data_IF_042339216134
#
_entry.id   IF_042339216134
#
_cell.length_a   1.000
_cell.length_b   1.000
_cell.length_c   1.000
_cell.angle_alpha   90.00
_cell.angle_beta   90.00
_cell.angle_gamma   90.00
#
_symmetry.space_group_name_H-M   'P 1'
#
loop_
_entity.id
_entity.type
_entity.pdbx_description
1 polymer ?
#
# COMPACT_ATOMS: atom_id res chain seq x y z
N UNK A 1 -27.50 -58.33 -14.47
CA UNK A 1 -27.98 -57.36 -13.09
C UNK A 1 -26.62 -56.90 -12.73
N UNK A 2 -25.19 -56.45 -12.89
CA UNK A 2 -25.42 -55.12 -12.22
C UNK A 2 -25.04 -55.56 -10.91
N UNK A 3 -24.15 -55.01 -9.96
CA UNK A 3 -23.10 -53.91 -10.48
C UNK A 3 -22.12 -54.65 -9.56
N UNK A 4 -20.65 -54.42 -10.09
CA UNK A 4 -19.32 -54.32 -9.14
C UNK A 4 -19.06 -52.79 -8.65
N UNK A 5 -19.49 -52.95 -7.25
CA UNK A 5 -19.03 -52.03 -5.94
C UNK A 5 -17.43 -51.71 -6.13
N UNK A 6 -17.36 -50.48 -6.83
CA UNK A 6 -15.49 -50.18 -6.51
C UNK A 6 -15.81 -49.55 -5.23
N UNK A 7 -14.31 -49.67 -5.01
CA UNK A 7 -13.98 -49.24 -3.28
C UNK A 7 -13.69 -47.88 -3.94
N UNK A 8 -14.28 -47.22 -2.96
CA UNK A 8 -13.67 -45.56 -3.52
C UNK A 8 -12.64 -45.38 -2.95
N UNK A 9 -11.42 -45.04 -3.06
CA UNK A 9 -10.20 -44.53 -3.21
C UNK A 9 -10.10 -42.72 -3.31
N UNK A 10 -10.46 -42.54 -2.36
CA UNK A 10 -9.20 -41.15 -2.37
C UNK A 10 -10.23 -40.14 -0.73
N UNK A 11 -9.54 -40.37 0.21
CA UNK A 11 -9.92 -39.56 1.54
C UNK A 11 -8.40 -38.73 1.31
N UNK A 12 -8.34 -37.46 0.78
CA UNK A 12 -7.91 -36.81 0.99
C UNK A 12 -8.36 -35.20 1.13
N UNK A 13 -8.52 -34.58 2.82
CA UNK A 13 -9.10 -33.30 3.25
C UNK A 13 -8.46 -32.25 2.28
N UNK A 14 -8.60 -32.04 0.77
CA UNK A 14 -7.83 -30.39 0.87
C UNK A 14 -8.56 -29.57 1.60
N UNK A 15 -7.68 -28.75 2.76
CA UNK A 15 -8.13 -27.87 3.25
C UNK A 15 -8.07 -26.68 2.14
N UNK A 16 -9.13 -26.36 1.67
CA UNK A 16 -9.25 -25.16 0.91
C UNK A 16 -8.23 -23.82 1.35
N UNK A 17 -7.66 -23.20 1.21
CA UNK A 17 -6.91 -22.01 1.49
C UNK A 17 -7.72 -20.74 1.22
N UNK A 18 -8.61 -20.35 1.95
CA UNK A 18 -9.35 -19.72 1.82
C UNK A 18 -8.47 -18.21 1.78
N UNK A 19 -7.84 -17.74 0.57
CA UNK A 19 -7.17 -17.03 -0.13
C UNK A 19 -7.48 -15.50 0.74
N UNK A 20 -8.85 -15.58 0.55
CA UNK A 20 -9.68 -13.98 1.01
C UNK A 20 -9.18 -13.92 2.34
N UNK A 21 -9.06 -14.99 3.78
CA UNK A 21 -8.67 -14.86 5.12
C UNK A 21 -7.64 -14.95 5.21
N UNK A 22 -6.49 -15.49 4.51
CA UNK A 22 -5.38 -15.54 4.70
C UNK A 22 -4.73 -13.75 4.01
N UNK A 23 -5.48 -13.35 3.27
CA UNK A 23 -4.98 -12.17 2.92
C UNK A 23 -5.73 -10.93 3.96
N UNK A 24 -6.61 -11.50 4.67
CA UNK A 24 -7.45 -10.51 5.01
C UNK A 24 -7.74 -10.35 6.64
N UNK A 25 -6.93 -10.31 7.78
CA UNK A 25 -7.48 -10.73 8.83
C UNK A 25 -8.14 -9.80 9.58
N UNK A 26 -9.43 -10.35 10.28
CA UNK A 26 -10.49 -9.56 10.46
C UNK A 26 -10.33 -8.90 11.63
N UNK A 27 -9.42 -8.13 11.71
CA UNK A 27 -8.86 -6.79 12.96
C UNK A 27 -9.46 -5.59 12.74
N UNK A 28 -10.03 -4.97 13.68
CA UNK A 28 -10.68 -3.88 13.35
C UNK A 28 -9.72 -2.90 13.26
N UNK A 29 -8.18 -2.85 13.24
CA UNK A 29 -7.24 -1.59 13.09
C UNK A 29 -6.66 -1.82 11.42
N UNK A 30 -7.34 -1.23 10.32
CA UNK A 30 -7.15 -1.26 9.16
C UNK A 30 -5.62 -0.84 9.22
N UNK A 31 -4.59 0.23 9.51
CA UNK A 31 -3.64 0.54 9.84
C UNK A 31 -2.54 -0.53 9.82
N UNK A 32 -1.85 -0.21 9.18
CA UNK A 32 -0.04 -0.62 9.64
C UNK A 32 0.79 -0.07 9.19
N UNK A 33 1.61 -0.15 10.27
CA UNK A 33 2.64 1.45 10.62
C UNK A 33 4.00 0.86 9.46
N UNK A 34 4.39 1.92 8.87
CA UNK A 34 5.58 1.51 7.53
C UNK A 34 6.83 1.90 8.29
N UNK A 35 7.37 0.60 8.11
CA UNK A 35 8.78 0.46 8.72
C UNK A 35 10.21 1.73 8.20
N UNK A 36 10.65 2.68 8.83
CA UNK A 36 11.92 2.94 8.06
C UNK A 36 12.56 3.45 6.59
N UNK A 37 12.71 2.03 6.67
CA UNK A 37 13.27 1.72 5.88
C UNK A 37 12.41 1.61 4.46
N UNK A 38 11.16 1.16 4.38
CA UNK A 38 10.50 1.35 3.55
C UNK A 38 9.91 2.95 3.03
N UNK A 39 10.29 3.73 3.51
CA UNK A 39 9.92 4.97 3.51
C UNK A 39 11.43 5.63 3.33
N UNK A 40 12.82 5.10 3.39
CA UNK A 40 14.02 5.69 3.03
C UNK A 40 14.22 5.66 1.47
N UNK A 41 13.19 4.32 1.23
CA UNK A 41 13.20 4.04 -0.34
C UNK A 41 12.95 4.63 -1.13
N UNK A 42 11.72 5.49 -1.19
CA UNK A 42 11.17 6.81 -1.56
C UNK A 42 11.79 7.87 -1.86
N UNK A 43 12.56 8.63 -0.88
CA UNK A 43 12.95 9.76 -0.39
C UNK A 43 13.86 10.56 -1.87
N UNK A 44 14.25 9.41 -2.33
CA UNK A 44 15.12 10.48 -3.39
C UNK A 44 14.73 10.28 -5.03
N UNK A 45 13.55 9.90 -5.10
CA UNK A 45 12.28 10.82 -6.50
C UNK A 45 11.99 11.66 -6.29
N UNK A 46 11.95 12.23 -4.65
CA UNK A 46 11.22 13.26 -4.01
C UNK A 46 11.68 14.72 -4.35
N UNK A 47 10.78 15.55 -5.76
CA UNK A 47 11.67 16.43 -6.13
C UNK A 47 12.07 17.43 -4.54
N UNK A 48 13.47 17.88 -4.75
CA UNK A 48 13.95 19.15 -3.79
C UNK A 48 12.97 20.14 -3.37
N UNK A 49 12.18 20.57 -3.67
CA UNK A 49 11.10 21.74 -3.28
C UNK A 49 9.73 21.62 -3.29
N UNK A 50 9.54 20.42 -3.25
CA UNK A 50 7.73 19.59 -3.67
C UNK A 50 7.51 20.02 -2.16
N UNK A 51 6.43 20.43 -1.84
CA UNK A 51 5.59 19.77 -0.75
C UNK A 51 4.44 18.50 -0.81
N UNK A 52 5.40 17.43 0.54
CA UNK A 52 4.87 16.45 0.17
C UNK A 52 2.99 16.35 0.85
N UNK A 53 2.25 15.72 0.56
CA UNK A 53 1.14 15.41 1.80
C UNK A 53 1.21 13.95 2.02
N UNK A 54 1.11 14.13 3.49
CA UNK A 54 0.73 12.75 4.26
C UNK A 54 -0.50 12.23 4.42
N UNK A 55 -1.54 11.85 3.66
CA UNK A 55 -2.88 11.80 4.83
C UNK A 55 -3.36 10.96 5.18
N UNK A 56 -2.19 9.93 5.43
CA UNK A 56 -2.91 8.60 6.79
C UNK A 56 -2.12 9.11 7.79
N UNK A 57 -1.54 9.88 8.06
CA UNK A 57 -0.78 9.99 9.05
C UNK A 57 -0.36 11.23 9.98
N UNK A 58 -0.04 10.60 10.95
CA UNK A 58 0.09 11.50 12.34
C UNK A 58 1.81 12.12 12.44
N UNK A 59 2.24 13.02 13.07
CA UNK A 59 3.76 13.74 13.00
C UNK A 59 4.59 12.15 13.85
N UNK A 60 4.12 10.99 14.29
CA UNK A 60 4.97 10.11 14.40
C UNK A 60 4.65 9.10 13.38
N UNK A 61 4.33 9.40 12.08
CA UNK A 61 4.96 8.29 11.42
C UNK A 61 6.19 8.22 10.97
N UNK A 62 6.66 7.24 10.07
CA UNK A 62 7.99 7.45 9.43
C UNK A 62 7.95 8.20 8.04
N UNK A 63 6.23 8.29 7.90
CA UNK A 63 6.22 9.45 6.54
C UNK A 63 6.68 10.69 6.79
N UNK A 64 5.93 11.31 7.67
CA UNK A 64 6.43 12.62 8.63
C UNK A 64 7.83 12.99 8.88
N UNK A 65 8.34 12.06 9.91
CA UNK A 65 9.74 11.85 10.23
C UNK A 65 11.02 11.52 8.99
N UNK A 66 10.54 10.66 7.96
CA UNK A 66 11.37 11.00 7.31
C UNK A 66 11.33 12.32 6.41
N UNK A 67 10.65 12.02 5.09
CA UNK A 67 10.07 13.56 4.87
C UNK A 67 10.58 14.69 4.66
N UNK A 68 10.17 15.16 6.24
CA UNK A 68 10.66 16.55 6.84
C UNK A 68 11.76 16.52 7.11
N UNK A 69 12.91 15.63 7.15
CA UNK A 69 14.22 16.07 6.64
C UNK A 69 15.24 16.48 5.84
N UNK A 70 14.44 16.76 4.45
CA UNK A 70 14.81 17.46 3.38
C UNK A 70 13.47 17.87 2.67
N UNK A 71 11.52 18.13 2.98
CA UNK A 71 11.12 18.39 2.22
C UNK A 71 10.14 19.15 2.93
N UNK A 72 9.11 20.37 2.34
CA UNK A 72 8.01 20.59 3.39
C UNK A 72 6.96 19.43 3.16
N UNK A 73 6.23 18.75 4.75
CA UNK A 73 5.46 18.04 4.78
C UNK A 73 4.03 18.41 5.39
N UNK A 74 2.85 18.25 4.68
CA UNK A 74 1.59 18.57 5.20
C UNK A 74 1.14 17.20 5.51
N UNK A 75 0.71 16.64 6.90
CA UNK A 75 0.24 15.21 7.11
C UNK A 75 -1.10 15.47 7.66
N UNK A 76 -1.94 14.53 7.61
CA UNK A 76 -3.74 14.88 8.16
C UNK A 76 -3.92 12.98 8.33
N UNK A 77 -4.95 12.67 9.31
CA UNK A 77 -5.33 11.80 9.51
C UNK A 77 -7.00 11.88 10.39
N UNK A 78 -7.39 10.59 9.84
CA UNK A 78 -9.02 10.52 10.19
C UNK A 78 -8.95 10.68 11.47
N UNK A 79 -8.27 10.25 12.59
CA UNK A 79 -8.88 10.65 13.62
C UNK A 79 -8.89 11.78 14.09
N UNK A 80 -8.02 12.99 13.24
CA UNK A 80 -8.31 14.24 13.22
C UNK A 80 -9.56 14.66 12.51
N UNK A 81 -10.53 13.72 12.37
CA UNK A 81 -11.44 14.42 11.37
C UNK A 81 -11.15 14.59 10.10
N UNK A 82 -9.97 14.43 9.22
CA UNK A 82 -9.25 14.47 8.32
C UNK A 82 -9.43 13.80 7.30
N UNK A 83 -10.64 13.35 7.35
CA UNK A 83 -10.96 12.04 5.93
C UNK A 83 -10.23 12.15 4.49
N UNK A 84 -9.34 11.31 4.08
CA UNK A 84 -9.17 11.24 2.83
C UNK A 84 -9.94 10.85 2.12
N UNK A 85 -10.71 10.83 2.30
CA UNK A 85 -12.08 10.74 0.64
C UNK A 85 -12.98 12.07 0.70
N UNK A 86 -13.07 12.92 1.85
CA UNK A 86 -13.32 14.26 1.88
C UNK A 86 -12.55 15.31 1.75
N UNK A 87 -11.60 15.21 3.12
CA UNK A 87 -10.84 16.48 3.26
C UNK A 87 -9.25 16.81 2.29
N UNK A 88 -9.36 17.58 2.07
CA UNK A 88 -8.35 18.27 1.29
C UNK A 88 -7.60 19.41 2.24
N UNK A 89 -6.04 19.17 1.78
CA UNK A 89 -5.29 20.46 3.16
C UNK A 89 -5.68 21.74 2.24
N UNK A 90 -5.70 23.05 2.88
CA UNK A 90 -6.05 24.37 2.37
C UNK A 90 -4.31 24.90 1.78
N UNK A 91 -3.58 24.34 2.26
CA UNK A 91 -2.44 24.66 2.49
C UNK A 91 -1.55 24.12 0.71
N UNK A 92 -0.81 24.74 -0.03
CA UNK A 92 -0.31 24.39 -0.91
C UNK A 92 0.47 22.87 -0.98
N UNK A 93 0.02 22.12 -1.76
CA UNK A 93 0.68 20.76 -1.76
C UNK A 93 1.37 20.42 -3.73
N UNK A 94 1.95 19.42 -3.26
CA UNK A 94 2.69 18.88 -5.14
C UNK A 94 2.19 17.73 -5.19
N UNK A 95 2.57 16.89 -4.27
CA UNK A 95 2.74 15.42 -4.18
C UNK A 95 2.00 14.18 -3.27
N UNK A 96 1.51 13.49 -3.24
CA UNK A 96 0.76 13.07 -1.80
C UNK A 96 1.70 11.48 -2.56
N UNK A 97 2.28 11.14 -0.66
CA UNK A 97 3.14 10.22 -0.49
C UNK A 97 2.76 8.87 1.09
N UNK A 98 2.07 8.07 0.98
CA UNK A 98 1.34 7.43 2.11
C UNK A 98 1.76 5.87 1.96
N UNK A 99 0.86 5.67 3.41
CA UNK A 99 0.27 4.21 3.55
C UNK A 99 -1.14 4.44 3.25
N UNK A 100 -1.91 4.28 2.70
CA UNK A 100 -3.62 3.75 2.80
C UNK A 100 -4.01 2.89 3.73
N UNK A 101 -5.14 3.05 4.23
CA UNK A 101 -5.60 1.81 4.88
C UNK A 101 -5.93 0.53 3.98
N UNK A 102 -6.12 -0.34 4.24
CA UNK A 102 -6.53 -1.62 3.29
C UNK A 102 -7.67 -2.00 2.86
N UNK A 103 -8.61 -1.49 3.79
CA UNK A 103 -10.08 -1.12 3.44
C UNK A 103 -10.37 -0.26 2.31
N UNK A 104 -11.44 -0.02 1.42
CA UNK A 104 -11.86 0.82 0.52
C UNK A 104 -10.13 1.23 -0.55
N UNK A 105 -9.58 0.55 -0.58
CA UNK A 105 -8.56 0.69 -1.46
C UNK A 105 -8.92 1.65 -3.34
N UNK A 106 -10.15 1.08 -3.78
CA UNK A 106 -9.90 1.99 -4.89
C UNK A 106 -10.62 2.96 -5.02
N UNK A 107 -11.03 3.63 -3.96
CA UNK A 107 -12.15 4.63 -3.81
C UNK A 107 -10.44 5.54 -3.05
N UNK A 108 -9.63 5.11 -2.21
CA UNK A 108 -8.25 6.24 -2.00
C UNK A 108 -7.83 6.30 -3.81
N UNK A 109 -7.00 5.55 -4.57
CA UNK A 109 -6.65 5.61 -5.91
C UNK A 109 -7.27 6.30 -6.95
N UNK A 110 -8.66 6.33 -6.47
CA UNK A 110 -9.58 7.16 -7.36
C UNK A 110 -9.54 8.86 -7.19
N UNK A 111 -9.47 8.94 -6.16
CA UNK A 111 -9.02 10.05 -5.39
C UNK A 111 -7.82 10.96 -5.66
N UNK A 112 -6.92 9.73 -5.31
CA UNK A 112 -5.46 10.58 -5.43
C UNK A 112 -5.33 10.53 -6.97
N UNK A 113 -5.66 10.14 -7.71
CA UNK A 113 -6.03 10.12 -9.50
C UNK A 113 -6.69 11.31 -9.76
N UNK A 114 -7.65 11.68 -8.99
CA UNK A 114 -8.75 13.17 -9.57
C UNK A 114 -7.75 14.06 -9.18
N UNK A 115 -6.92 14.41 -8.29
CA UNK A 115 -6.10 15.71 -7.79
C UNK A 115 -5.53 15.99 -9.24
N UNK A 116 -5.18 14.80 -10.11
CA UNK A 116 -3.85 15.02 -11.31
C UNK A 116 -2.45 15.70 -10.97
N UNK A 117 -2.24 15.34 -10.01
CA UNK A 117 -0.87 15.51 -9.04
C UNK A 117 -0.06 13.91 -9.25
N UNK A 118 1.29 14.10 -8.99
CA UNK A 118 2.40 12.91 -8.66
C UNK A 118 1.66 12.23 -7.08
N UNK A 119 1.45 11.24 -7.06
CA UNK A 119 1.91 10.10 -5.94
C UNK A 119 2.52 8.99 -5.88
N UNK A 120 2.49 8.69 -4.82
CA UNK A 120 3.23 7.27 -4.13
C UNK A 120 2.19 7.05 -3.24
N UNK A 121 2.02 5.89 -3.30
CA UNK A 121 0.89 4.94 -2.06
C UNK A 121 1.32 3.31 -2.46
N UNK A 122 1.77 3.08 -0.75
CA UNK A 122 1.87 1.36 -0.23
C UNK A 122 0.40 0.63 -0.83
N UNK A 123 0.98 -0.74 -1.65
CA UNK A 123 -0.08 -1.34 -2.36
C UNK A 123 0.45 -2.45 -2.09
N UNK A 124 -0.33 -4.01 -1.66
CA UNK A 124 -0.31 -4.98 -1.64
C UNK A 124 0.41 -5.50 -3.24
N UNK A 125 0.99 -6.47 -3.98
CA UNK A 125 1.33 -6.77 -5.10
C UNK A 125 0.18 -7.49 -5.87
N UNK A 126 -0.68 -8.00 -4.55
CA UNK A 126 -1.60 -9.03 -5.04
C UNK A 126 -3.25 -7.90 -5.76
N UNK A 127 -2.91 -7.07 -5.38
CA UNK A 127 -3.97 -6.39 -6.06
C UNK A 127 -4.01 -6.09 -7.38
N UNK A 128 -2.91 -6.46 -8.00
CA UNK A 128 -2.67 -6.44 -9.79
C UNK A 128 -2.80 -7.15 -10.03
N UNK A 129 -3.95 -8.46 -9.34
CA UNK A 129 -4.30 -9.13 -9.94
C UNK A 129 -6.22 -9.20 -9.81
N UNK A 130 -6.70 -8.07 -9.51
CA UNK A 130 -7.83 -7.70 -9.74
C UNK A 130 -8.13 -6.77 -11.26
N UNK A 131 -9.34 -6.31 -10.97
CA UNK A 131 -10.09 -5.60 -12.18
C UNK A 131 -9.35 -4.33 -12.16
N UNK A 132 -9.69 -3.89 -10.72
CA UNK A 132 -9.72 -2.30 -10.28
C UNK A 132 -8.41 -1.66 -10.86
N UNK A 133 -7.19 -2.01 -9.78
CA UNK A 133 -6.02 -1.20 -10.92
C UNK A 133 -5.98 -1.36 -12.36
N UNK A 134 -5.93 -2.70 -13.37
CA UNK A 134 -6.59 -2.42 -14.51
C UNK A 134 -7.64 -1.12 -15.18
N UNK A 135 -8.48 -0.97 -14.48
CA UNK A 135 -9.69 -0.12 -14.65
C UNK A 135 -8.76 1.54 -14.61
N UNK A 136 -8.15 1.38 -13.26
CA UNK A 136 -7.78 2.55 -12.86
C UNK A 136 -6.67 3.07 -13.54
N UNK A 137 -5.98 2.46 -13.87
CA UNK A 137 -4.81 2.51 -14.89
C UNK A 137 -4.47 2.71 -16.26
N UNK A 138 -5.94 1.92 -16.79
CA UNK A 138 -5.79 1.71 -18.40
C UNK A 138 -5.86 2.98 -18.84
N UNK A 139 -5.99 4.20 -18.92
CA UNK A 139 -5.47 5.57 -19.94
C UNK A 139 -4.40 6.82 -18.31
N UNK A 140 -3.67 5.65 -17.57
CA UNK A 140 -2.65 6.51 -16.98
C UNK A 140 -1.48 5.50 -16.64
N UNK A 141 -0.15 5.63 -16.86
CA UNK A 141 0.96 4.89 -16.25
C UNK A 141 0.98 4.69 -15.07
N UNK A 142 0.69 3.27 -14.91
CA UNK A 142 0.82 2.64 -13.54
C UNK A 142 2.18 2.78 -13.41
N UNK A 143 2.82 3.18 -12.02
CA UNK A 143 4.72 3.35 -12.02
C UNK A 143 4.75 2.47 -10.56
N UNK A 144 5.56 1.68 -10.95
CA UNK A 144 5.67 0.42 -9.74
C UNK A 144 7.43 0.58 -9.32
N UNK A 145 7.47 1.48 -8.14
CA UNK A 145 8.72 1.18 -7.15
C UNK A 145 8.46 -0.28 -6.05
N UNK A 146 9.11 -1.38 -6.68
CA UNK A 146 8.59 -2.99 -6.46
C UNK A 146 10.47 -3.17 -5.51
N UNK A 147 10.21 -3.93 -4.39
CA UNK A 147 11.40 -4.23 -3.43
C UNK A 147 11.60 -5.75 -3.77
N UNK A 148 12.84 -6.07 -3.27
CA UNK A 148 13.83 -7.57 -3.39
C UNK A 148 13.07 -8.02 -2.05
N UNK A 149 12.81 -7.32 -1.19
CA UNK A 149 12.25 -7.89 -0.15
C UNK A 149 10.94 -7.28 0.50
N UNK A 150 10.49 -8.02 1.63
CA UNK A 150 8.96 -8.01 1.76
C UNK A 150 8.94 -7.02 3.00
N UNK A 151 8.22 -5.68 3.12
CA UNK A 151 7.89 -4.89 3.87
C UNK A 151 7.20 -5.68 5.13
N UNK A 152 8.02 -5.35 6.34
CA UNK A 152 7.27 -5.62 7.70
C UNK A 152 6.70 -5.00 8.24
N UNK A 153 5.32 -4.24 8.09
CA UNK A 153 4.85 -3.38 8.58
C UNK A 153 4.58 -3.70 9.94
N UNK A 154 4.95 -2.83 10.97
CA UNK A 154 4.50 -3.03 12.36
C UNK A 154 2.56 -2.62 12.81
N UNK A 155 2.16 -3.98 13.50
CA UNK A 155 0.92 -4.16 13.84
C UNK A 155 0.08 -2.75 14.99
N UNK A 156 -0.68 -2.42 15.24
CA UNK A 156 -0.87 -1.16 16.25
C UNK A 156 -0.84 -2.34 17.52
N UNK A 157 -1.30 -3.08 17.74
CA UNK A 157 -0.63 -3.63 18.81
C UNK A 157 0.31 -4.59 19.74
N UNK A 158 1.41 -4.04 18.18
CA UNK A 158 2.92 -4.43 18.83
C UNK A 158 2.89 -5.93 18.15
N UNK A 159 1.58 -7.05 17.84
CA UNK A 159 2.36 -7.81 17.45
C UNK A 159 3.37 -8.54 16.44
N UNK A 160 3.83 -9.21 16.58
CA UNK A 160 4.84 -9.64 15.64
C UNK A 160 4.46 -10.12 14.13
N UNK A 161 4.80 -9.56 12.92
CA UNK A 161 4.28 -9.58 12.02
C UNK A 161 5.19 -10.68 10.74
N UNK A 162 5.71 -11.58 11.60
CA UNK A 162 6.52 -12.73 10.80
C UNK A 162 6.13 -13.47 9.79
N UNK A 163 4.98 -13.21 9.44
CA UNK A 163 4.07 -14.04 8.56
C UNK A 163 3.74 -13.39 7.13
N UNK A 164 4.63 -12.67 6.69
CA UNK A 164 4.34 -11.24 5.69
C UNK A 164 3.94 -12.14 4.16
N UNK A 165 2.54 -12.96 4.02
CA UNK A 165 2.84 -13.75 2.82
C UNK A 165 2.88 -12.94 1.52
N UNK A 166 2.19 -11.45 1.18
CA UNK A 166 3.24 -10.86 -0.18
C UNK A 166 3.84 -9.71 -0.04
N UNK A 167 4.46 -9.73 -1.33
CA UNK A 167 4.99 -7.77 -1.27
C UNK A 167 4.04 -6.82 -1.32
N UNK A 168 4.70 -6.41 -1.20
CA UNK A 168 3.93 -4.97 -1.17
C UNK A 168 4.95 -3.73 -2.36
N UNK A 169 4.66 -2.70 -3.02
CA UNK A 169 5.28 -1.93 -3.71
C UNK A 169 4.36 -0.26 -3.30
N UNK A 170 5.11 0.69 -3.69
CA UNK A 170 4.72 2.07 -3.97
C UNK A 170 3.95 1.80 -5.90
N UNK A 171 2.79 1.69 -5.23
CA UNK A 171 2.06 2.56 -6.76
C UNK A 171 1.74 3.61 -6.73
N UNK A 172 2.64 4.09 -7.86
CA UNK A 172 2.89 5.46 -8.25
C UNK A 172 1.76 6.15 -9.38
N UNK A 173 1.93 7.24 -9.46
CA UNK A 173 1.61 8.14 -11.24
C UNK A 173 2.03 9.54 -11.35
N UNK A 174 2.76 9.43 -12.27
CA UNK A 174 3.77 10.53 -12.80
C UNK A 174 4.71 11.12 -11.57
N UNK A 175 5.46 10.21 -11.13
CA UNK A 175 6.44 10.08 -9.99
C UNK A 175 8.02 9.28 -10.71
N UNK A 176 7.88 8.43 -10.93
CA UNK A 176 9.28 7.54 -10.91
C UNK A 176 9.41 7.75 -12.01
N UNK A 177 11.15 7.86 -12.59
CA UNK A 177 11.34 7.93 -14.10
C UNK A 177 10.92 6.67 -15.08
N UNK A 178 10.06 5.82 -14.20
CA UNK A 178 9.96 4.47 -15.41
C UNK A 178 8.79 4.17 -14.72
N UNK A 179 8.50 2.84 -15.73
CA UNK A 179 6.71 2.88 -15.35
C UNK A 179 6.97 1.08 -14.34
N UNK A 180 8.39 0.82 -14.57
CA UNK A 180 8.63 -0.43 -13.53
C UNK A 180 9.73 -0.04 -13.06
N UNK A 181 10.07 0.02 -11.45
CA UNK A 181 11.58 -0.09 -11.35
C UNK A 181 11.99 -1.03 -10.02
N UNK A 182 12.74 -1.68 -10.10
CA UNK A 182 13.33 -2.56 -9.06
C UNK A 182 14.03 -2.26 -7.89
N UNK A 183 13.95 -2.33 -6.72
CA UNK A 183 14.89 -1.95 -5.76
C UNK A 183 15.23 -2.58 -4.16
N UNK A 184 16.40 -2.45 -4.05
CA UNK A 184 16.76 -3.52 -2.81
C UNK A 184 16.81 -2.70 -1.88
N UNK A 185 15.83 -3.52 -0.71
CA UNK A 185 15.32 -2.77 0.17
C UNK A 185 17.15 -3.23 1.67
N UNK A 186 17.38 -1.96 1.81
CA UNK A 186 18.69 -2.06 3.04
C UNK A 186 18.12 -1.73 4.25
N UNK A 187 17.53 -3.41 5.22
CA UNK A 187 17.09 -3.22 6.51
C UNK A 187 18.81 -3.14 7.23
N UNK A 188 18.90 -2.11 8.12
CA UNK A 188 19.48 -2.19 9.16
C UNK A 188 19.09 -2.71 10.23
#
# INVERSE_FOLDING_TARGET
>A
MKNTENIDVNNSSKSAINSKEVLYSRGKNDECYTPHYAVEAILEFIPKNAIVWCPFDTPESEFVKQISKTNKVVYSHIDHGEDFLVFEPNNKWDIIISNPPFTNKRKFFERALSFNKPFALIMANTWLNDSAPKQLFKEKDLQLLMFDKRMKFGSPDGRDNSKITFSSSYFCWNFLPKQIMMKELVCK
#
